data_IF_471162769089
#
_entry.id   IF_471162769089
#
_cell.length_a   1.000
_cell.length_b   1.000
_cell.length_c   1.000
_cell.angle_alpha   90.00
_cell.angle_beta   90.00
_cell.angle_gamma   90.00
#
_symmetry.space_group_name_H-M   'P 1'
#
loop_
_entity.id
_entity.type
_entity.pdbx_description
1 polymer ?
#
# COMPACT_ATOMS: atom_id res chain seq x y z
N UNK A 1 21.33 60.19 -31.51
CA UNK A 1 20.37 59.46 -32.49
C UNK A 1 20.72 57.87 -31.62
N UNK A 2 19.74 57.42 -30.75
CA UNK A 2 19.61 56.22 -29.99
C UNK A 2 18.95 55.36 -31.08
N UNK A 3 19.12 54.82 -31.01
CA UNK A 3 18.90 52.91 -32.21
C UNK A 3 18.41 52.09 -30.41
N UNK A 4 17.12 51.82 -30.82
CA UNK A 4 16.70 51.15 -29.59
C UNK A 4 16.91 49.11 -30.04
N UNK A 5 17.20 48.81 -28.98
CA UNK A 5 17.31 47.22 -28.85
C UNK A 5 16.01 46.28 -29.36
N UNK A 6 15.62 45.60 -30.01
CA UNK A 6 14.92 44.72 -30.28
C UNK A 6 15.30 43.54 -29.37
N UNK A 7 14.72 43.27 -28.30
CA UNK A 7 14.41 41.71 -27.37
C UNK A 7 13.51 40.89 -27.97
N UNK A 8 14.07 40.07 -28.46
CA UNK A 8 13.55 39.05 -29.05
C UNK A 8 13.25 37.97 -27.44
N UNK A 9 11.98 37.83 -27.22
CA UNK A 9 11.61 36.52 -26.16
C UNK A 9 12.07 35.40 -27.10
N UNK A 10 11.97 34.08 -26.84
CA UNK A 10 12.46 33.22 -26.98
C UNK A 10 11.29 32.16 -26.18
N UNK A 11 10.39 31.80 -26.69
CA UNK A 11 9.68 31.07 -26.21
C UNK A 11 10.05 29.71 -26.13
N UNK A 12 10.52 28.60 -25.12
CA UNK A 12 10.70 27.48 -25.50
C UNK A 12 9.57 26.44 -24.94
N UNK A 13 9.18 25.94 -26.02
CA UNK A 13 7.52 25.26 -26.36
C UNK A 13 8.25 23.81 -25.57
N UNK A 14 8.54 23.35 -23.77
CA UNK A 14 8.40 21.91 -23.71
C UNK A 14 7.72 21.37 -24.26
N UNK A 15 7.86 20.21 -25.40
CA UNK A 15 7.14 19.22 -25.99
C UNK A 15 7.20 18.04 -24.72
N UNK A 16 6.05 17.96 -23.86
CA UNK A 16 5.49 16.99 -23.20
C UNK A 16 5.31 15.91 -24.21
N UNK A 17 6.52 15.08 -23.77
CA UNK A 17 6.29 13.30 -24.67
C UNK A 17 5.05 13.13 -23.94
N UNK A 18 4.16 11.93 -25.07
CA UNK A 18 3.31 11.36 -24.57
C UNK A 18 3.73 10.87 -23.23
N UNK A 19 3.11 10.10 -22.36
CA UNK A 19 3.01 9.09 -21.08
C UNK A 19 3.03 7.81 -21.72
N UNK A 20 4.06 6.85 -21.87
CA UNK A 20 3.96 6.01 -22.69
C UNK A 20 2.83 5.33 -22.09
N UNK A 21 1.94 4.29 -22.57
CA UNK A 21 0.57 3.75 -22.58
C UNK A 21 1.14 2.88 -21.74
N UNK A 22 0.58 2.35 -20.03
CA UNK A 22 0.97 1.48 -19.04
C UNK A 22 0.77 0.06 -19.99
N UNK A 23 0.03 -0.34 -21.18
CA UNK A 23 -0.71 -1.14 -21.71
C UNK A 23 1.02 -1.77 -22.40
N UNK A 24 1.72 -0.82 -22.75
CA UNK A 24 2.81 -1.03 -24.23
C UNK A 24 4.05 -1.11 -23.32
N UNK A 25 3.86 -0.41 -22.04
CA UNK A 25 5.62 -1.01 -20.95
C UNK A 25 5.15 -2.85 -20.64
N UNK A 26 3.92 -2.89 -19.93
CA UNK A 26 4.13 -4.36 -19.74
C UNK A 26 3.82 -5.50 -20.94
N UNK A 27 3.53 -4.76 -21.86
CA UNK A 27 4.17 -6.21 -23.22
C UNK A 27 5.05 -5.76 -23.75
N UNK A 28 5.81 -4.56 -22.96
CA UNK A 28 8.07 -4.91 -24.10
C UNK A 28 8.10 -5.25 -22.75
N UNK A 29 7.79 -5.74 -21.60
CA UNK A 29 8.28 -6.47 -20.53
C UNK A 29 8.52 -8.41 -21.03
N UNK A 30 6.92 -8.31 -21.55
CA UNK A 30 6.33 -9.68 -21.49
C UNK A 30 7.31 -10.19 -23.03
N UNK A 31 7.44 -9.20 -23.71
CA UNK A 31 8.32 -9.35 -25.01
C UNK A 31 10.04 -9.80 -25.13
N UNK A 32 10.74 -8.96 -23.76
CA UNK A 32 11.79 -9.35 -23.73
C UNK A 32 11.97 -10.54 -22.96
N UNK A 33 11.53 -11.78 -23.29
CA UNK A 33 12.17 -12.79 -22.34
C UNK A 33 13.04 -12.97 -23.16
N UNK A 34 14.12 -13.56 -21.32
CA UNK A 34 14.82 -14.76 -21.16
C UNK A 34 15.84 -14.77 -22.51
N UNK A 35 16.64 -13.50 -22.26
CA UNK A 35 18.76 -13.66 -22.44
C UNK A 35 18.91 -12.74 -21.28
N UNK A 36 19.96 -13.74 -20.18
CA UNK A 36 21.33 -13.46 -19.81
C UNK A 36 20.94 -12.49 -18.48
N UNK A 37 19.33 -11.82 -18.47
CA UNK A 37 19.45 -11.20 -16.55
C UNK A 37 18.54 -12.28 -16.33
N UNK A 38 19.41 -12.61 -15.43
CA UNK A 38 18.62 -13.26 -14.25
C UNK A 38 17.74 -12.24 -13.53
N UNK A 39 16.29 -11.95 -13.36
CA UNK A 39 15.66 -11.17 -12.58
C UNK A 39 16.38 -11.34 -11.64
N UNK A 40 16.73 -10.10 -10.50
CA UNK A 40 17.51 -10.07 -9.72
C UNK A 40 16.39 -10.49 -8.57
N UNK A 41 15.84 -11.26 -7.88
CA UNK A 41 15.34 -11.65 -7.78
C UNK A 41 15.06 -11.25 -6.30
N UNK A 42 14.80 -9.90 -5.86
CA UNK A 42 14.45 -9.08 -5.06
C UNK A 42 13.55 -9.87 -4.43
N UNK A 43 13.15 -11.59 -3.74
CA UNK A 43 12.30 -11.97 -2.98
C UNK A 43 12.62 -11.36 -1.71
N UNK A 44 11.77 -10.39 -1.51
CA UNK A 44 11.35 -10.20 0.15
C UNK A 44 10.72 -11.18 0.65
N UNK A 45 11.01 -11.86 0.77
CA UNK A 45 10.61 -13.47 1.18
C UNK A 45 9.35 -13.51 2.40
N UNK A 46 8.66 -14.00 2.75
CA UNK A 46 7.43 -14.23 3.33
C UNK A 46 7.31 -13.84 4.83
N UNK A 47 6.65 -12.95 5.24
CA UNK A 47 6.77 -12.27 6.55
C UNK A 47 6.04 -11.24 6.79
N UNK A 48 6.64 -10.34 7.68
CA UNK A 48 5.82 -9.21 7.86
C UNK A 48 7.35 -8.23 7.86
N UNK A 49 6.79 -6.63 7.17
CA UNK A 49 7.49 -5.89 7.36
C UNK A 49 7.21 -4.64 7.98
N UNK A 50 7.92 -3.85 8.19
CA UNK A 50 7.82 -2.39 8.99
C UNK A 50 8.46 -1.52 8.63
N UNK A 51 8.49 -0.06 7.91
CA UNK A 51 9.51 0.33 7.40
C UNK A 51 8.82 1.58 7.65
N UNK A 52 10.07 2.83 8.45
CA UNK A 52 10.34 4.46 8.68
C UNK A 52 10.39 5.29 7.46
N UNK A 53 9.78 5.75 6.92
CA UNK A 53 10.87 6.90 6.15
C UNK A 53 11.44 8.10 6.98
N UNK A 54 12.71 8.17 6.87
CA UNK A 54 12.99 9.56 7.49
C UNK A 54 13.27 10.49 6.32
N UNK A 55 12.16 11.33 6.52
CA UNK A 55 12.34 12.65 5.46
C UNK A 55 13.44 13.43 5.71
N UNK A 56 14.63 13.97 7.18
CA UNK A 56 16.03 14.24 7.12
C UNK A 56 17.11 13.47 6.18
N UNK A 57 16.85 12.29 6.38
CA UNK A 57 18.22 11.14 5.79
C UNK A 57 17.96 10.64 4.38
N UNK A 58 16.68 11.26 3.62
CA UNK A 58 16.30 10.60 3.05
C UNK A 58 16.22 9.10 3.07
N UNK A 59 16.33 8.01 3.81
CA UNK A 59 16.54 6.73 4.12
C UNK A 59 15.15 6.26 4.54
N UNK A 60 14.87 4.96 4.11
CA UNK A 60 14.09 4.17 4.85
C UNK A 60 14.68 2.61 5.76
N UNK A 61 14.19 3.09 7.16
CA UNK A 61 14.52 1.86 8.25
C UNK A 61 13.29 0.28 7.84
N UNK A 62 13.47 -0.37 7.54
CA UNK A 62 12.75 -1.93 7.30
C UNK A 62 13.19 -2.90 8.15
N UNK A 63 12.48 -3.42 8.95
CA UNK A 63 12.77 -4.00 10.29
C UNK A 63 11.89 -5.40 9.27
N UNK A 64 12.41 -6.42 9.79
CA UNK A 64 11.91 -7.90 8.91
C UNK A 64 11.56 -8.96 9.56
N UNK A 65 10.09 -9.11 9.93
CA UNK A 65 9.91 -10.61 10.84
C UNK A 65 9.48 -11.57 9.75
N UNK A 66 10.40 -12.76 9.41
CA UNK A 66 9.99 -13.64 8.47
C UNK A 66 8.66 -14.38 9.33
N UNK A 67 7.90 -15.30 8.07
CA UNK A 67 6.45 -16.26 8.05
C UNK A 67 6.67 -16.93 9.18
N UNK A 68 7.89 -18.07 9.40
CA UNK A 68 8.56 -18.39 10.78
C UNK A 68 8.44 -17.95 12.01
N UNK A 69 8.63 -16.94 12.23
CA UNK A 69 8.83 -16.18 13.38
C UNK A 69 7.30 -15.57 13.69
N UNK A 70 6.32 -15.24 12.66
CA UNK A 70 5.12 -14.91 12.72
C UNK A 70 4.02 -15.38 13.77
N UNK A 71 4.09 -15.53 15.03
CA UNK A 71 3.48 -16.73 16.03
C UNK A 71 2.34 -16.84 15.74
N UNK A 72 1.52 -17.45 15.80
CA UNK A 72 0.08 -17.83 15.84
C UNK A 72 -0.23 -16.99 17.05
N UNK A 73 -0.11 -15.98 17.41
CA UNK A 73 -1.01 -15.57 18.79
C UNK A 73 -2.79 -15.08 18.69
N UNK A 74 -3.01 -16.25 17.74
CA UNK A 74 -4.63 -16.15 17.73
C UNK A 74 -5.26 -16.74 19.24
N UNK A 75 -5.44 -15.80 20.11
CA UNK A 75 -6.28 -15.65 21.24
C UNK A 75 -8.03 -15.74 21.06
N UNK A 76 -8.63 -16.34 20.74
CA UNK A 76 -10.12 -16.49 20.71
C UNK A 76 -10.91 -15.60 20.16
N UNK A 77 -11.19 -15.61 19.14
CA UNK A 77 -12.40 -14.44 18.64
C UNK A 77 -13.52 -13.78 19.63
N UNK A 78 -13.32 -12.90 20.93
CA UNK A 78 -14.57 -12.34 21.77
C UNK A 78 -15.62 -12.03 20.15
N UNK A 79 -16.73 -12.36 19.91
CA UNK A 79 -18.14 -12.48 19.16
C UNK A 79 -18.29 -11.02 18.76
N UNK A 80 -18.35 -10.71 17.87
CA UNK A 80 -18.51 -9.46 16.89
C UNK A 80 -19.57 -8.32 18.30
N UNK A 81 -18.35 -7.31 18.67
CA UNK A 81 -19.41 -6.36 19.32
C UNK A 81 -19.77 -5.20 18.30
N UNK A 82 -21.01 -4.80 17.95
CA UNK A 82 -21.59 -4.10 17.47
C UNK A 82 -21.02 -2.90 17.73
N UNK A 83 -20.21 -2.12 16.77
CA UNK A 83 -19.40 -1.27 16.61
C UNK A 83 -20.77 -0.14 16.33
N UNK A 84 -21.09 0.53 17.39
CA UNK A 84 -21.41 1.59 17.30
C UNK A 84 -21.59 2.34 16.08
N UNK A 85 -22.49 3.22 14.83
CA UNK A 85 -22.54 4.03 13.87
C UNK A 85 -21.31 4.73 14.00
N UNK A 86 -19.80 4.56 14.10
CA UNK A 86 -18.85 5.80 14.03
C UNK A 86 -19.14 6.52 12.52
N UNK A 87 -18.92 7.96 12.91
CA UNK A 87 -19.40 9.05 12.34
C UNK A 87 -18.82 8.71 10.83
N UNK A 88 -19.92 9.18 9.89
CA UNK A 88 -19.90 9.20 8.64
C UNK A 88 -18.81 10.08 7.75
N UNK A 89 -17.54 9.65 8.49
CA UNK A 89 -16.43 10.52 7.68
C UNK A 89 -15.86 10.09 6.22
N UNK A 90 -15.17 10.95 5.96
CA UNK A 90 -14.87 10.50 3.96
C UNK A 90 -14.13 9.48 3.99
N UNK A 91 -14.90 8.03 3.69
CA UNK A 91 -14.14 6.96 3.63
C UNK A 91 -13.98 7.06 1.81
N UNK A 92 -12.38 7.01 1.51
CA UNK A 92 -11.86 6.70 0.53
C UNK A 92 -11.61 5.56 -0.20
N UNK A 93 -12.63 4.37 -0.72
CA UNK A 93 -12.21 3.16 -1.05
C UNK A 93 -11.62 2.57 -2.65
N UNK A 94 -10.59 2.78 -2.95
CA UNK A 94 -9.81 2.48 -4.30
C UNK A 94 -10.10 1.05 -4.98
N UNK A 95 -10.21 0.78 -5.78
CA UNK A 95 -10.22 -0.81 -6.67
C UNK A 95 -9.59 -0.53 -7.25
N UNK A 96 -8.43 -1.61 -7.81
CA UNK A 96 -7.32 -1.63 -8.74
C UNK A 96 -8.08 -2.50 -10.02
N UNK A 97 -9.56 -2.89 -9.66
CA UNK A 97 -9.79 -3.87 -10.99
C UNK A 97 -9.52 -5.04 -10.64
N UNK A 98 -8.24 -5.82 -9.92
CA UNK A 98 -7.63 -6.61 -10.12
C UNK A 98 -7.85 -7.86 -9.08
N UNK A 99 -7.38 -9.11 -8.86
CA UNK A 99 -7.91 -9.89 -8.32
C UNK A 99 -6.91 -11.19 -7.69
N UNK A 100 -6.79 -11.10 -6.39
CA UNK A 100 -5.99 -12.58 -5.98
C UNK A 100 -6.30 -13.28 -6.87
N UNK A 101 -5.38 -15.08 -6.85
CA UNK A 101 -5.71 -15.97 -7.23
C UNK A 101 -5.78 -17.40 -6.38
N UNK A 102 -5.23 -16.71 -5.17
CA UNK A 102 -4.90 -17.41 -3.77
C UNK A 102 -5.80 -16.66 -2.95
N UNK A 103 -6.78 -16.67 -2.99
CA UNK A 103 -8.17 -15.96 -1.50
C UNK A 103 -7.19 -16.29 -0.13
N UNK A 104 -6.79 -17.94 0.14
CA UNK A 104 -6.71 -18.21 1.65
C UNK A 104 -5.17 -17.61 1.61
N UNK A 105 -4.17 -17.20 0.66
CA UNK A 105 -3.12 -16.46 1.35
C UNK A 105 -2.91 -15.36 1.92
N UNK A 106 -4.14 -14.87 0.45
CA UNK A 106 -5.03 -13.37 0.71
C UNK A 106 -5.37 -12.93 2.30
N UNK A 107 -6.11 -14.38 2.70
CA UNK A 107 -6.71 -13.76 3.89
C UNK A 107 -6.09 -13.86 5.09
N UNK A 108 -5.07 -14.99 4.58
CA UNK A 108 -3.64 -15.00 5.81
C UNK A 108 -2.97 -13.65 6.02
N UNK A 109 -2.63 -13.33 4.52
CA UNK A 109 -2.03 -11.93 4.91
C UNK A 109 -3.04 -11.45 5.21
N UNK A 110 -3.64 -11.06 5.46
CA UNK A 110 -4.89 -9.58 5.75
C UNK A 110 -4.66 -9.77 7.66
N UNK A 111 -4.86 -11.26 7.73
CA UNK A 111 -5.25 -11.40 9.24
C UNK A 111 -4.08 -11.15 10.30
N UNK A 112 -2.84 -11.51 9.39
CA UNK A 112 -1.77 -11.49 9.77
C UNK A 112 -0.77 -10.06 10.44
N UNK A 113 -1.15 -8.93 8.93
CA UNK A 113 -1.34 -7.77 8.88
C UNK A 113 -1.55 -7.43 10.70
N UNK A 114 -2.82 -7.44 10.86
CA UNK A 114 -4.00 -6.73 11.44
C UNK A 114 -3.08 -7.49 13.31
N UNK A 115 -3.01 -8.72 13.33
CA UNK A 115 -2.44 -8.93 14.33
C UNK A 115 -0.46 -8.19 14.70
N UNK A 116 -0.21 -8.19 13.75
CA UNK A 116 1.24 -7.78 13.88
C UNK A 116 1.27 -6.29 14.18
N UNK A 117 0.29 -5.50 13.92
CA UNK A 117 0.10 -4.37 14.30
C UNK A 117 -0.87 -3.86 15.28
N UNK A 118 -1.30 -4.99 15.81
CA UNK A 118 -2.40 -4.52 16.99
C UNK A 118 -1.92 -3.77 18.38
N UNK A 119 -2.11 -2.73 19.01
CA UNK A 119 -1.72 -2.40 19.87
C UNK A 119 -0.81 -1.56 19.43
N UNK A 120 -0.14 -1.03 18.63
CA UNK A 120 1.21 -0.57 17.56
C UNK A 120 0.68 1.27 17.49
N UNK A 121 1.82 1.97 17.96
CA UNK A 121 1.53 3.46 17.74
C UNK A 121 2.56 3.71 15.88
N UNK A 122 2.05 4.05 14.88
CA UNK A 122 2.19 4.19 13.57
C UNK A 122 2.42 5.54 13.65
N UNK A 123 3.63 6.49 12.83
CA UNK A 123 3.50 7.46 12.82
C UNK A 123 3.66 7.93 11.37
N UNK A 124 4.04 9.27 10.93
CA UNK A 124 3.61 9.36 9.84
C UNK A 124 4.61 9.31 8.79
N UNK A 125 4.80 8.74 7.68
CA UNK A 125 5.66 7.90 6.81
C UNK A 125 5.87 6.44 7.47
N UNK A 126 5.24 5.58 8.15
CA UNK A 126 5.41 4.21 8.41
C UNK A 126 4.56 3.19 8.22
N UNK A 127 5.28 2.64 6.75
CA UNK A 127 3.85 1.54 5.91
C UNK A 127 4.05 0.29 7.15
N UNK A 128 3.45 -0.62 7.17
CA UNK A 128 3.29 -1.97 7.58
C UNK A 128 3.00 -2.90 6.10
N UNK A 129 3.68 -3.65 6.14
CA UNK A 129 3.09 -4.87 4.94
C UNK A 129 3.51 -6.90 5.59
N UNK A 130 2.37 -7.66 4.84
CA UNK A 130 2.53 -8.50 4.96
C UNK A 130 3.31 -9.47 3.68
N UNK A 131 3.80 -10.29 3.15
CA UNK A 131 3.59 -11.15 1.68
C UNK A 131 3.56 -12.49 2.28
N UNK A 132 2.86 -13.50 1.69
CA UNK A 132 2.55 -14.93 1.36
C UNK A 132 1.86 -15.10 0.12
N UNK A 133 3.19 -16.03 -0.27
CA UNK A 133 2.63 -16.72 -1.85
C UNK A 133 2.49 -15.55 -2.58
N UNK A 134 2.88 -14.72 -2.96
CA UNK A 134 2.66 -13.64 -3.85
C UNK A 134 1.57 -12.67 -3.31
N UNK A 135 0.43 -12.85 -2.45
CA UNK A 135 -0.26 -11.75 -1.74
C UNK A 135 0.18 -11.31 -0.94
N UNK A 136 -0.30 -9.73 -1.36
CA UNK A 136 0.66 -8.79 -0.05
C UNK A 136 -0.64 -8.04 0.66
N UNK A 137 -0.87 -7.82 2.00
CA UNK A 137 -1.74 -6.69 2.69
C UNK A 137 -1.36 -5.85 2.99
N UNK A 138 -1.52 -4.53 3.30
CA UNK A 138 -0.70 -3.34 3.46
C UNK A 138 -1.26 -2.43 4.60
N UNK A 139 -0.59 -1.54 5.05
CA UNK A 139 -1.06 -0.37 5.63
C UNK A 139 -0.04 0.94 5.53
N UNK A 140 -0.73 1.92 5.68
CA UNK A 140 0.04 3.11 5.40
C UNK A 140 -0.34 3.91 6.19
N UNK A 141 0.51 4.72 7.06
CA UNK A 141 0.05 6.28 8.06
C UNK A 141 0.26 7.18 7.85
N UNK A 142 -0.63 7.85 6.95
CA UNK A 142 -0.22 9.53 7.11
C UNK A 142 -0.31 10.41 7.46
N UNK A 143 -0.06 10.62 9.09
CA UNK A 143 -0.53 10.48 10.26
C UNK A 143 0.30 10.43 11.16
N UNK A 144 0.49 11.35 12.25
CA UNK A 144 1.33 11.00 13.30
C UNK A 144 0.30 10.30 14.56
N UNK A 145 1.28 9.25 15.54
CA UNK A 145 0.69 9.01 16.61
C UNK A 145 -0.94 7.81 16.15
N UNK A 146 -0.72 7.16 15.25
CA UNK A 146 -2.20 6.66 14.77
C UNK A 146 -2.01 5.58 15.44
N UNK A 147 -2.61 5.13 16.51
CA UNK A 147 -3.09 3.90 16.85
C UNK A 147 -3.95 2.98 16.44
N UNK A 148 -3.14 1.48 16.38
CA UNK A 148 -3.83 0.66 15.75
C UNK A 148 -4.31 -0.38 16.30
N UNK A 149 -5.49 -1.17 16.12
CA UNK A 149 -6.39 -2.21 16.50
C UNK A 149 -6.62 -3.22 15.49
N UNK A 150 -6.37 -4.21 15.80
CA UNK A 150 -6.87 -5.37 15.02
C UNK A 150 -8.08 -5.36 14.23
N UNK A 151 -9.13 -4.73 15.14
CA UNK A 151 -10.00 -4.68 14.50
C UNK A 151 -10.32 -3.51 13.33
N UNK A 152 -9.73 -2.37 13.59
CA UNK A 152 -9.74 -1.42 12.67
C UNK A 152 -9.09 -1.82 11.03
N UNK A 153 -7.88 -2.72 11.31
CA UNK A 153 -7.37 -3.02 9.66
C UNK A 153 -8.65 -3.91 9.25
N UNK A 154 -8.91 -4.96 9.99
CA UNK A 154 -9.98 -5.98 9.80
C UNK A 154 -10.97 -5.69 9.09
N UNK A 155 -11.86 -4.05 9.44
CA UNK A 155 -12.87 -3.40 9.23
C UNK A 155 -12.90 -2.80 8.10
N UNK A 156 -10.94 -2.27 8.16
CA UNK A 156 -11.38 -1.77 6.47
C UNK A 156 -10.73 -2.72 5.16
N UNK A 157 -10.00 -3.82 6.31
CA UNK A 157 -10.32 -4.83 4.15
C UNK A 157 -11.44 -5.32 4.00
N UNK A 158 -12.46 -5.80 5.14
CA UNK A 158 -14.04 -5.97 4.96
C UNK A 158 -14.39 -4.64 3.99
N UNK A 159 -14.38 -3.48 4.37
CA UNK A 159 -14.79 -2.73 3.37
C UNK A 159 -14.00 -2.82 1.69
N UNK A 160 -12.51 -2.99 2.14
CA UNK A 160 -12.31 -3.63 0.48
C UNK A 160 -12.83 -4.43 -0.25
N UNK A 161 -13.33 -5.85 0.32
CA UNK A 161 -13.95 -6.63 -0.12
C UNK A 161 -15.73 -6.48 -0.69
N UNK A 162 -16.13 -5.53 0.01
CA UNK A 162 -17.62 -4.69 0.18
C UNK A 162 -17.58 -4.09 -1.39
N UNK A 163 -16.67 -3.58 -1.39
CA UNK A 163 -16.86 -1.89 -2.23
C UNK A 163 -16.36 -2.97 -3.59
N UNK A 164 -14.90 -3.53 -3.45
CA UNK A 164 -13.71 -4.29 -4.86
C UNK A 164 -14.66 -5.05 -5.85
N UNK A 165 -15.74 -5.92 -4.80
CA UNK A 165 -15.88 -6.97 -5.82
C UNK A 165 -15.79 -8.41 -5.23
N UNK A 166 -15.36 -8.24 -3.72
CA UNK A 166 -15.65 -9.40 -3.34
C UNK A 166 -14.33 -9.78 -2.39
N UNK A 167 -13.60 -11.48 -1.59
CA UNK A 167 -12.81 -11.34 -0.96
C UNK A 167 -11.48 -10.88 -2.09
N UNK A 168 -11.74 -11.87 -3.05
CA UNK A 168 -10.39 -11.52 -4.14
C UNK A 168 -10.07 -10.47 -4.05
N UNK A 169 -10.63 -9.46 -4.30
CA UNK A 169 -10.19 -8.37 -4.70
C UNK A 169 -9.29 -7.10 -4.26
N UNK A 170 -8.42 -6.73 -5.18
CA UNK A 170 -7.22 -5.72 -4.96
C UNK A 170 -7.38 -4.40 -4.18
N UNK A 171 -7.30 -3.92 -3.76
CA UNK A 171 -7.53 -2.44 -3.38
C UNK A 171 -7.19 -1.89 -1.93
N UNK A 172 -7.42 -0.69 -1.94
CA UNK A 172 -7.75 -0.03 -0.34
C UNK A 172 -9.10 0.74 0.06
N UNK A 173 -8.98 0.79 1.34
CA UNK A 173 -9.86 2.00 2.04
C UNK A 173 -8.96 3.00 2.78
N UNK A 174 -9.02 4.27 2.46
CA UNK A 174 -8.64 5.20 3.19
C UNK A 174 -9.49 5.82 4.21
N UNK A 175 -9.01 6.35 5.48
CA UNK A 175 -9.97 7.15 6.09
C UNK A 175 -9.27 8.04 6.91
N UNK A 176 -9.82 9.35 7.06
CA UNK A 176 -9.50 10.66 7.71
C UNK A 176 -10.40 10.33 8.42
N UNK A 177 -10.22 10.68 9.81
CA UNK A 177 -10.57 11.32 10.91
C UNK A 177 -11.89 10.01 10.84
N UNK A 178 -11.63 9.21 10.85
CA UNK A 178 -13.17 8.05 10.78
C UNK A 178 -12.55 6.54 11.42
N UNK A 179 -13.72 5.91 12.32
CA UNK A 179 -13.89 4.96 12.26
C UNK A 179 -12.43 4.52 13.24
N UNK A 180 -11.66 5.16 14.03
CA UNK A 180 -10.66 5.21 14.79
C UNK A 180 -9.43 5.27 14.21
N UNK A 181 -9.40 6.13 12.40
CA UNK A 181 -8.18 6.05 11.77
C UNK A 181 -8.04 7.60 11.90
N UNK A 182 -6.75 8.26 11.78
CA UNK A 182 -6.73 9.84 12.07
C UNK A 182 -6.58 10.38 10.50
N UNK A 183 -5.35 9.15 9.61
CA UNK A 183 -5.18 9.04 8.07
C UNK A 183 -4.12 7.87 8.19
N UNK A 184 -4.89 7.14 7.90
CA UNK A 184 -4.66 5.83 7.53
C UNK A 184 -5.10 4.80 5.94
N UNK A 185 -4.36 4.65 5.41
CA UNK A 185 -4.67 3.83 4.28
C UNK A 185 -4.45 2.20 4.75
N UNK A 186 -5.78 1.19 4.70
CA UNK A 186 -5.27 -0.32 4.49
C UNK A 186 -6.07 -0.94 3.30
N UNK A 187 -4.92 -2.20 2.90
CA UNK A 187 -5.41 -2.58 1.65
C UNK A 187 -4.51 -3.88 1.04
N UNK A 188 -4.92 -4.59 0.30
CA UNK A 188 -4.48 -5.80 -0.65
C UNK A 188 -4.21 -5.38 -1.86
N UNK A 189 -2.93 -6.58 -2.69
CA UNK A 189 -2.33 -6.28 -3.61
C UNK A 189 -1.21 -7.71 -3.63
N UNK A 190 -0.62 -7.50 -5.19
CA UNK A 190 0.21 -8.86 -5.31
C UNK A 190 1.71 -8.38 -4.64
N UNK A 191 2.77 -9.29 -5.10
CA UNK A 191 4.10 -8.83 -4.48
C UNK A 191 4.46 -8.51 -5.58
N UNK A 192 5.38 -7.16 -6.07
CA UNK A 192 5.55 -6.64 -6.89
C UNK A 192 4.69 -5.64 -7.58
N UNK A 193 3.32 -5.74 -6.78
CA UNK A 193 2.55 -4.00 -6.83
C UNK A 193 3.17 -2.90 -6.06
N UNK A 194 2.44 -1.64 -6.37
CA UNK A 194 2.94 -0.67 -6.00
C UNK A 194 1.56 -0.32 -4.68
N UNK A 195 1.74 0.12 -3.23
CA UNK A 195 0.99 0.08 -2.14
C UNK A 195 1.48 1.55 -1.97
N UNK A 196 0.44 2.31 -0.98
CA UNK A 196 0.77 3.79 -0.20
C UNK A 196 1.44 4.92 -1.25
N UNK A 197 0.98 4.82 -2.37
CA UNK A 197 1.34 5.87 -3.81
C UNK A 197 0.74 7.52 -3.25
N UNK A 198 1.78 8.31 -2.74
CA UNK A 198 1.57 9.36 -2.29
C UNK A 198 3.27 10.26 -2.95
N UNK A 199 3.14 10.24 -1.44
CA UNK A 199 4.92 10.58 -1.15
C UNK A 199 6.18 9.21 -1.67
N UNK A 200 5.74 8.26 -2.32
CA UNK A 200 6.10 6.77 -2.14
C UNK A 200 7.84 6.90 -2.54
N UNK A 201 8.91 6.36 -1.59
CA UNK A 201 9.96 6.05 -2.11
C UNK A 201 10.24 4.51 -1.55
N UNK A 202 9.83 3.86 -2.92
CA UNK A 202 9.49 2.03 -2.19
C UNK A 202 9.13 1.62 -3.62
#
# INVERSE_FOLDING_TARGET
MHVPAVTFLLATAVLAAPAPDLVARRNAILARGTEGLEPVDFDQGDGFYSAVFNETTEAMDVTFVPVSEILDTSTDITANAKRSAFELAKRDTTCSGLFSRDVPSLDWANVRLADNVNGKTFNLYHWGWVHNNGETSFLCSNSNGQYLLRQLIIDMQIVVSQRCGGSAAYGYDRRFQGGGAKDLSVGRTWRGDHFCDGKFHG
#
